data_IF_954079111081
#
_entry.id   IF_954079111081
#
_cell.length_a   1.000
_cell.length_b   1.000
_cell.length_c   1.000
_cell.angle_alpha   90.00
_cell.angle_beta   90.00
_cell.angle_gamma   90.00
#
_symmetry.space_group_name_H-M   'P 1'
#
loop_
_entity.id
_entity.type
_entity.pdbx_description
1 polymer ?
#
# COMPACT_ATOMS: atom_id res chain seq x y z
N UNK A 1 47.92 25.48 55.00
CA UNK A 1 47.88 25.49 54.05
C UNK A 1 48.31 24.24 52.90
N UNK A 2 48.16 23.02 53.58
CA UNK A 2 48.48 21.57 53.68
C UNK A 2 47.22 20.80 52.90
N UNK A 3 46.35 21.09 53.94
CA UNK A 3 45.27 20.39 53.98
C UNK A 3 44.48 20.51 52.70
N UNK A 4 44.27 21.48 51.68
CA UNK A 4 43.81 22.16 50.51
C UNK A 4 44.75 21.40 49.12
N UNK A 5 45.72 21.33 49.38
CA UNK A 5 46.68 20.69 47.76
C UNK A 5 46.00 19.06 47.79
N UNK A 6 45.69 18.70 49.05
CA UNK A 6 45.79 17.16 48.83
C UNK A 6 43.80 16.81 48.36
N UNK A 7 43.11 17.78 48.72
CA UNK A 7 41.56 17.51 48.04
C UNK A 7 41.36 17.98 46.82
N UNK A 8 42.42 18.85 45.96
CA UNK A 8 42.36 19.17 44.81
C UNK A 8 42.60 17.80 43.59
N UNK A 9 43.92 17.22 44.16
CA UNK A 9 44.08 15.83 43.38
C UNK A 9 43.50 14.75 43.77
N UNK A 10 42.53 14.57 44.97
CA UNK A 10 41.38 13.79 44.94
C UNK A 10 40.19 14.23 44.00
N UNK A 11 39.73 15.41 43.62
CA UNK A 11 38.98 15.84 43.04
C UNK A 11 39.01 15.37 41.35
N UNK A 12 40.20 15.79 40.63
CA UNK A 12 41.02 15.77 39.22
C UNK A 12 40.57 14.22 39.06
N UNK A 13 41.23 13.13 39.88
CA UNK A 13 41.01 11.86 39.53
C UNK A 13 40.17 11.07 39.60
N UNK A 14 39.21 11.49 40.17
CA UNK A 14 37.66 11.44 39.66
C UNK A 14 36.25 12.27 39.15
N UNK A 15 37.23 13.00 39.15
CA UNK A 15 36.31 14.08 37.81
C UNK A 15 36.94 13.36 36.42
N UNK A 16 37.79 12.59 36.25
CA UNK A 16 37.75 12.01 35.21
C UNK A 16 37.63 10.79 34.71
N UNK A 17 37.82 9.95 35.86
CA UNK A 17 36.33 8.67 35.70
C UNK A 17 35.21 9.08 35.96
N UNK A 18 34.90 9.80 35.83
CA UNK A 18 33.08 10.17 35.61
C UNK A 18 32.75 10.42 34.53
N UNK A 19 33.56 11.16 34.16
CA UNK A 19 33.91 11.66 32.66
C UNK A 19 34.09 10.77 32.04
N UNK A 20 34.92 9.51 31.96
CA UNK A 20 35.32 8.08 30.91
C UNK A 20 33.51 7.32 31.39
N UNK A 21 33.11 7.31 32.61
CA UNK A 21 32.13 6.27 32.62
C UNK A 21 30.74 6.85 31.71
N UNK A 22 30.84 8.36 31.66
CA UNK A 22 29.59 9.23 30.83
C UNK A 22 29.55 9.35 29.19
N UNK A 23 31.51 9.05 29.34
CA UNK A 23 31.49 9.04 27.52
C UNK A 23 31.27 7.24 27.19
N UNK A 24 31.45 6.60 27.61
CA UNK A 24 31.47 4.99 27.94
C UNK A 24 29.57 4.72 27.38
N UNK A 25 28.58 5.19 28.57
CA UNK A 25 27.36 5.60 28.57
C UNK A 25 26.75 6.15 27.28
N UNK A 26 27.30 7.45 26.87
CA UNK A 26 27.06 8.17 26.34
C UNK A 26 27.38 7.52 24.65
N UNK A 27 28.15 6.87 24.58
CA UNK A 27 28.59 5.79 23.31
C UNK A 27 27.71 4.44 23.36
N UNK A 28 27.55 3.75 24.57
CA UNK A 28 26.14 2.49 24.26
C UNK A 28 25.27 3.03 24.18
N UNK A 29 24.95 4.56 24.27
CA UNK A 29 23.49 4.63 24.13
C UNK A 29 23.81 5.16 22.70
N UNK A 30 24.48 6.08 22.11
CA UNK A 30 24.92 6.45 20.69
C UNK A 30 24.71 5.18 19.72
N UNK A 31 25.37 4.14 20.15
CA UNK A 31 25.53 2.79 18.95
C UNK A 31 24.23 1.56 19.21
N UNK A 32 23.13 2.31 20.02
CA UNK A 32 21.97 1.87 20.39
C UNK A 32 22.12 0.87 20.69
N UNK A 33 23.26 0.06 21.34
CA UNK A 33 23.60 -1.07 22.17
C UNK A 33 22.26 -1.76 23.35
N UNK A 34 21.65 -0.72 23.28
CA UNK A 34 20.34 -1.00 24.40
C UNK A 34 19.45 -0.01 23.74
N UNK A 35 19.10 -0.54 23.18
CA UNK A 35 17.25 -0.63 23.14
C UNK A 35 16.41 -1.39 23.78
N UNK A 36 16.08 -0.64 24.76
CA UNK A 36 14.72 -1.63 25.65
C UNK A 36 13.89 -2.42 24.85
N UNK A 37 13.69 -1.81 23.85
CA UNK A 37 12.62 -2.23 22.95
C UNK A 37 12.73 -3.92 22.06
N UNK A 38 13.80 -3.96 22.22
CA UNK A 38 13.91 -5.37 21.78
C UNK A 38 14.40 -6.45 23.37
N UNK A 39 14.26 -6.27 24.56
CA UNK A 39 14.44 -6.58 25.20
C UNK A 39 13.11 -6.85 26.17
N UNK A 40 11.92 -6.89 25.60
CA UNK A 40 10.43 -7.13 25.94
C UNK A 40 10.24 -8.99 25.27
N UNK A 41 10.36 -9.63 26.93
CA UNK A 41 9.83 -11.21 26.52
C UNK A 41 8.94 -11.65 25.94
N UNK A 42 8.77 -12.22 24.90
CA UNK A 42 7.63 -12.35 24.15
C UNK A 42 7.40 -13.85 25.13
N UNK A 43 6.07 -13.70 25.56
CA UNK A 43 5.86 -14.74 26.74
C UNK A 43 4.26 -15.12 26.27
N UNK A 44 4.40 -16.52 26.51
CA UNK A 44 2.69 -17.28 26.15
C UNK A 44 2.76 -17.81 27.17
N UNK A 45 2.08 -17.89 28.56
CA UNK A 45 1.80 -18.80 29.64
C UNK A 45 0.65 -18.96 29.73
N UNK A 46 0.60 -20.18 29.03
CA UNK A 46 -0.99 -21.15 29.51
C UNK A 46 -0.88 -22.16 30.60
N UNK A 47 -1.81 -22.25 30.98
CA UNK A 47 -1.95 -23.11 32.60
C UNK A 47 -1.24 -24.73 32.27
N UNK A 48 -1.44 -25.50 33.11
CA UNK A 48 -0.99 -26.83 33.34
C UNK A 48 -2.15 -27.59 32.35
N UNK A 49 -1.74 -28.69 30.93
CA UNK A 49 -2.60 -29.16 30.12
C UNK A 49 -2.70 -28.39 28.63
N UNK A 50 -2.29 -27.16 28.68
CA UNK A 50 -1.74 -26.30 27.46
C UNK A 50 -0.64 -26.05 26.94
N UNK A 51 -0.01 -26.66 26.41
CA UNK A 51 1.02 -25.48 26.02
C UNK A 51 1.29 -24.99 24.51
N UNK A 52 1.68 -23.79 24.99
CA UNK A 52 1.83 -22.74 23.88
C UNK A 52 3.23 -22.65 23.21
N UNK A 53 3.61 -23.02 22.32
CA UNK A 53 4.92 -23.48 21.38
C UNK A 53 5.49 -22.40 20.80
N UNK A 54 4.57 -21.61 19.90
CA UNK A 54 4.20 -20.32 19.18
C UNK A 54 3.49 -19.37 19.17
N UNK A 55 3.65 -17.86 19.34
CA UNK A 55 2.29 -17.42 18.74
C UNK A 55 3.04 -15.64 17.73
N UNK A 56 1.72 -15.38 17.32
CA UNK A 56 2.10 -13.94 16.46
C UNK A 56 1.14 -13.11 16.59
N UNK A 57 1.21 -11.65 17.54
CA UNK A 57 0.39 -10.52 17.60
C UNK A 57 0.43 -9.94 16.47
N UNK A 58 -0.51 -9.30 15.43
CA UNK A 58 -0.39 -8.34 14.69
C UNK A 58 -1.86 -7.41 15.13
N UNK A 59 -1.63 -6.42 14.46
CA UNK A 59 -2.79 -5.32 14.32
C UNK A 59 -4.13 -5.77 14.31
N UNK A 60 -4.32 -7.18 13.21
CA UNK A 60 -5.74 -6.98 12.90
C UNK A 60 -5.62 -8.82 13.02
N UNK A 61 -5.01 -9.56 13.35
CA UNK A 61 -5.18 -11.09 13.84
C UNK A 61 -3.91 -11.14 15.07
N UNK A 62 -4.38 -12.51 15.82
CA UNK A 62 -3.26 -13.53 16.85
C UNK A 62 -3.42 -14.54 16.09
N UNK A 63 -2.12 -14.70 16.18
CA UNK A 63 -2.13 -16.50 16.27
C UNK A 63 -1.31 -17.51 17.11
N UNK A 64 -2.21 -18.36 17.61
CA UNK A 64 -1.66 -18.95 18.70
C UNK A 64 -0.80 -20.75 18.29
N UNK A 65 -0.24 -21.06 18.29
CA UNK A 65 -0.16 -22.05 18.12
C UNK A 65 0.04 -23.65 19.49
N UNK A 66 -0.79 -24.10 19.77
CA UNK A 66 -1.54 -24.62 21.19
C UNK A 66 -1.40 -26.11 20.94
N UNK A 67 -0.17 -27.08 22.10
CA UNK A 67 -0.30 -28.41 21.77
C UNK A 67 -1.08 -29.07 23.61
N UNK A 68 -1.65 -29.74 22.70
CA UNK A 68 -2.58 -30.57 23.97
C UNK A 68 -1.84 -31.55 24.62
N UNK A 69 -1.64 -31.35 26.07
CA UNK A 69 -0.57 -32.19 26.89
C UNK A 69 -1.47 -33.31 27.80
N UNK A 70 -2.85 -33.13 27.93
CA UNK A 70 -3.23 -33.51 28.62
C UNK A 70 -3.84 -34.79 28.49
N UNK A 71 -3.45 -35.69 28.99
CA UNK A 71 -3.76 -37.61 28.94
C UNK A 71 -5.23 -37.66 28.08
N UNK A 72 -5.84 -37.00 27.26
CA UNK A 72 -6.86 -36.89 26.90
C UNK A 72 -7.22 -36.13 25.76
N UNK A 73 -8.14 -36.09 24.52
CA UNK A 73 -8.38 -35.33 23.79
C UNK A 73 -9.11 -34.48 23.96
N UNK A 74 -9.13 -33.37 23.40
CA UNK A 74 -10.16 -32.38 23.98
C UNK A 74 -10.72 -31.54 22.88
N UNK A 75 -11.78 -31.17 22.65
CA UNK A 75 -12.63 -29.74 21.29
C UNK A 75 -12.19 -28.20 21.87
N UNK A 76 -11.90 -27.58 21.56
CA UNK A 76 -11.48 -26.36 21.75
C UNK A 76 -12.83 -25.72 20.84
N UNK A 77 -13.56 -24.82 22.21
CA UNK A 77 -14.98 -24.15 21.43
C UNK A 77 -14.14 -22.76 20.75
N UNK A 78 -13.48 -21.86 21.79
CA UNK A 78 -13.38 -20.84 22.15
C UNK A 78 -12.56 -20.14 22.35
N UNK A 79 -11.76 -19.67 22.34
CA UNK A 79 -10.68 -18.47 22.35
C UNK A 79 -10.85 -16.90 22.13
N UNK A 80 -11.18 -16.44 23.48
CA UNK A 80 -11.28 -14.96 23.61
C UNK A 80 -9.88 -14.30 24.01
N UNK A 81 -9.80 -12.95 23.30
CA UNK A 81 -8.28 -12.29 23.61
C UNK A 81 -8.70 -10.73 23.49
N UNK A 82 -8.46 -10.16 24.09
CA UNK A 82 -8.82 -8.47 24.43
C UNK A 82 -8.61 -7.47 23.39
N UNK A 83 -10.00 -7.32 22.39
CA UNK A 83 -9.74 -6.23 21.70
C UNK A 83 -9.62 -7.18 19.96
N UNK A 84 -9.59 -8.80 20.15
CA UNK A 84 -10.33 -9.46 18.62
C UNK A 84 -11.76 -9.81 18.96
N UNK A 85 -12.04 -10.01 18.10
CA UNK A 85 -13.84 -10.74 17.91
C UNK A 85 -13.57 -11.64 16.81
N UNK A 86 -12.97 -12.37 16.70
CA UNK A 86 -13.00 -13.64 15.63
C UNK A 86 -12.65 -14.82 16.40
N UNK A 87 -13.73 -15.72 16.71
CA UNK A 87 -13.78 -16.85 17.21
C UNK A 87 -13.33 -18.38 16.19
N UNK A 88 -12.04 -18.91 16.70
CA UNK A 88 -11.63 -19.93 16.11
C UNK A 88 -13.18 -21.14 15.95
N UNK A 89 -12.40 -21.97 14.27
CA UNK A 89 -13.59 -22.48 14.33
C UNK A 89 -13.53 -23.99 15.40
N UNK A 90 -14.34 -24.63 15.83
CA UNK A 90 -14.20 -25.62 17.07
C UNK A 90 -13.20 -26.47 16.40
N UNK A 91 -12.00 -27.10 17.42
CA UNK A 91 -11.24 -28.22 16.98
C UNK A 91 -10.94 -28.97 17.74
N UNK A 92 -10.85 -29.70 17.38
CA UNK A 92 -10.73 -31.32 18.42
C UNK A 92 -9.09 -31.65 18.31
N UNK A 93 -8.49 -30.91 19.46
CA UNK A 93 -7.16 -31.64 19.38
C UNK A 93 -7.12 -33.36 20.11
N UNK A 94 -6.21 -34.00 19.68
CA UNK A 94 -5.98 -35.50 19.95
C UNK A 94 -4.60 -35.61 21.49
N UNK A 95 -4.30 -35.82 21.98
CA UNK A 95 -3.72 -36.01 22.82
C UNK A 95 -2.00 -35.93 22.18
N UNK A 96 -1.39 -34.90 22.77
CA UNK A 96 -0.04 -34.84 21.83
C UNK A 96 -0.13 -34.23 20.53
N UNK A 97 -0.99 -33.98 20.01
CA UNK A 97 -1.21 -32.80 19.25
C UNK A 97 -1.04 -31.60 19.05
N UNK A 98 -0.71 -31.06 18.28
CA UNK A 98 -0.74 -29.44 17.95
C UNK A 98 -1.85 -28.96 16.65
N UNK A 99 -2.24 -28.07 16.60
CA UNK A 99 -2.95 -27.02 15.97
C UNK A 99 -2.53 -25.48 16.42
N UNK A 100 -2.83 -25.10 15.24
CA UNK A 100 -2.89 -23.60 14.65
C UNK A 100 -3.96 -23.07 14.96
N UNK A 101 -4.15 -21.83 15.24
CA UNK A 101 -5.12 -21.32 15.85
C UNK A 101 -5.12 -19.53 15.49
N UNK A 102 -5.78 -19.18 14.43
CA UNK A 102 -5.64 -17.46 13.97
C UNK A 102 -6.84 -16.87 13.91
N UNK A 103 -6.91 -16.16 15.37
CA UNK A 103 -7.83 -15.08 16.10
C UNK A 103 -7.79 -14.23 15.00
N UNK A 104 -9.11 -13.35 14.17
CA UNK A 104 -9.33 -12.80 13.23
C UNK A 104 -9.64 -11.06 13.94
N UNK A 105 -10.21 -10.01 12.82
CA UNK A 105 -10.77 -9.02 13.38
C UNK A 105 -10.65 -8.43 14.92
N UNK A 106 -9.26 -8.42 14.88
CA UNK A 106 -8.50 -7.56 15.76
C UNK A 106 -8.53 -6.01 15.27
N UNK A 107 -8.20 -5.14 16.32
CA UNK A 107 -8.03 -4.08 16.47
C UNK A 107 -6.78 -3.57 17.55
N UNK A 108 -5.77 -4.02 17.03
CA UNK A 108 -4.69 -4.22 18.30
C UNK A 108 -3.78 -2.44 18.17
N UNK A 109 -3.99 -1.38 18.55
CA UNK A 109 -3.59 -0.13 18.00
C UNK A 109 -2.16 0.05 19.12
N UNK A 110 -1.77 -0.96 19.92
CA UNK A 110 -0.43 -0.56 20.50
C UNK A 110 0.44 -1.66 19.74
N UNK A 111 1.75 -0.69 20.06
CA UNK A 111 3.32 -1.72 19.62
C UNK A 111 3.79 -2.96 21.34
N UNK A 112 3.30 -2.81 21.77
CA UNK A 112 2.97 -3.65 23.17
C UNK A 112 1.57 -3.98 23.25
N UNK A 113 1.33 -5.55 23.50
CA UNK A 113 0.49 -6.15 23.58
C UNK A 113 0.62 -6.82 25.09
N UNK A 114 -0.09 -7.11 25.65
CA UNK A 114 -0.28 -7.67 27.25
C UNK A 114 -2.20 -7.74 27.48
N UNK A 115 -2.07 -9.15 27.36
CA UNK A 115 -3.52 -9.48 27.29
C UNK A 115 -3.42 -11.00 28.18
N UNK A 116 -4.58 -11.19 28.98
CA UNK A 116 -5.23 -12.81 29.08
C UNK A 116 -5.85 -13.36 27.88
N UNK A 117 -5.87 -14.73 27.64
CA UNK A 117 -6.46 -15.67 26.95
C UNK A 117 -7.12 -16.91 27.92
N UNK A 118 -8.26 -16.95 27.11
CA UNK A 118 -9.49 -17.26 27.69
C UNK A 118 -9.61 -18.67 26.74
N UNK A 119 -9.23 -19.30 27.01
CA UNK A 119 -9.85 -20.42 26.60
C UNK A 119 -10.74 -21.57 26.75
N UNK A 120 -12.05 -21.81 26.19
CA UNK A 120 -12.91 -22.71 26.19
C UNK A 120 -12.61 -24.03 25.60
N UNK A 121 -12.97 -24.75 26.34
CA UNK A 121 -12.73 -26.04 26.09
C UNK A 121 -13.92 -27.14 26.77
N UNK A 122 -14.05 -28.64 25.79
CA UNK A 122 -14.64 -30.02 26.27
C UNK A 122 -14.03 -31.03 26.38
N UNK A 123 -14.19 -31.67 27.49
CA UNK A 123 -13.40 -33.22 26.85
C UNK A 123 -14.70 -34.35 26.09
N UNK A 124 -14.88 -34.01 25.23
CA UNK A 124 -15.83 -34.12 23.69
C UNK A 124 -16.99 -33.55 24.08
N UNK A 125 -18.45 -34.42 24.28
CA UNK A 125 -19.81 -33.75 24.14
C UNK A 125 -19.82 -33.52 25.79
N UNK A 126 -19.06 -33.04 26.70
CA UNK A 126 -19.16 -33.14 28.27
C UNK A 126 -19.42 -31.23 28.07
N UNK A 127 -19.20 -30.85 29.19
CA UNK A 127 -19.79 -29.66 29.91
C UNK A 127 -18.44 -28.78 29.58
N UNK A 128 -18.25 -27.37 29.29
CA UNK A 128 -17.50 -26.34 29.06
C UNK A 128 -16.51 -26.13 30.63
N UNK A 129 -15.02 -26.25 30.06
CA UNK A 129 -14.27 -25.90 30.91
C UNK A 129 -13.33 -24.44 30.51
N UNK A 130 -12.94 -23.95 30.92
CA UNK A 130 -11.89 -22.74 30.78
C UNK A 130 -10.93 -22.94 31.26
N UNK A 131 -9.60 -22.61 30.42
CA UNK A 131 -8.44 -22.22 30.98
C UNK A 131 -7.93 -20.49 30.78
N UNK A 132 -7.45 -19.95 31.71
CA UNK A 132 -6.90 -18.44 31.52
C UNK A 132 -5.04 -18.46 31.45
N UNK A 133 -4.83 -18.18 30.54
CA UNK A 133 -3.48 -17.95 29.97
C UNK A 133 -3.05 -16.30 29.50
N UNK A 134 -1.76 -15.99 29.68
CA UNK A 134 -1.46 -14.52 29.36
C UNK A 134 -0.15 -14.39 28.05
N UNK A 135 -0.56 -13.56 27.25
CA UNK A 135 0.01 -13.39 26.30
C UNK A 135 1.03 -12.01 26.67
N UNK A 136 2.26 -12.19 26.31
CA UNK A 136 3.26 -10.37 26.53
C UNK A 136 3.72 -10.61 24.98
N UNK A 137 3.48 -9.69 24.10
CA UNK A 137 4.18 -9.34 22.86
C UNK A 137 4.66 -7.74 22.30
N UNK A 138 5.19 -7.96 21.26
CA UNK A 138 5.49 -6.70 20.23
C UNK A 138 4.82 -7.10 19.24
N UNK A 139 3.41 -6.08 18.73
CA UNK A 139 2.38 -5.92 18.35
C UNK A 139 3.45 -5.96 16.72
N UNK A 140 3.26 -6.48 15.95
CA UNK A 140 3.64 -6.04 14.03
C UNK A 140 2.53 -5.37 13.64
N UNK A 141 2.34 -3.99 13.71
CA UNK A 141 1.51 -3.21 12.88
C UNK A 141 1.61 -3.19 11.61
N UNK A 142 0.27 -3.74 10.29
CA UNK A 142 0.68 -3.95 9.37
C UNK A 142 0.45 -2.39 8.95
N UNK A 143 1.39 -1.95 8.03
CA UNK A 143 1.27 -0.28 7.29
C UNK A 143 0.98 -0.31 6.05
N UNK A 144 1.46 -1.41 5.20
CA UNK A 144 1.44 -1.95 3.82
C UNK A 144 -0.50 -1.98 3.47
N UNK A 145 -1.45 -2.62 4.31
CA UNK A 145 -2.81 -2.38 4.12
C UNK A 145 -3.65 -1.48 5.16
N UNK A 146 -3.01 -0.44 5.65
CA UNK A 146 -3.86 0.66 6.56
C UNK A 146 -4.43 1.50 6.18
N UNK A 147 -4.11 2.35 4.88
CA UNK A 147 -4.87 3.51 4.03
C UNK A 147 -3.71 4.44 4.54
N UNK A 148 -2.64 4.74 5.25
CA UNK A 148 -1.89 5.90 5.41
C UNK A 148 -0.30 5.43 4.82
N UNK A 149 -0.12 6.79 4.24
CA UNK A 149 1.04 6.61 4.01
C UNK A 149 2.06 7.32 5.12
N UNK A 150 3.06 6.11 5.73
CA UNK A 150 3.36 5.70 6.54
C UNK A 150 5.02 5.79 6.51
N UNK A 151 5.70 6.09 5.40
CA UNK A 151 7.26 6.71 5.35
C UNK A 151 6.76 7.89 4.05
N UNK A 152 5.91 8.31 3.84
CA UNK A 152 5.58 9.78 3.46
C UNK A 152 6.38 10.17 1.73
N UNK A 153 6.23 8.98 0.88
CA UNK A 153 6.70 9.20 -0.08
C UNK A 153 5.11 9.30 -1.41
N UNK A 154 4.37 9.20 -0.81
CA UNK A 154 3.17 9.79 -1.55
C UNK A 154 1.98 8.52 -1.91
N UNK A 155 2.36 7.73 -1.60
CA UNK A 155 1.30 5.94 -1.38
C UNK A 155 1.35 5.64 0.06
N UNK A 156 0.46 4.74 0.05
CA UNK A 156 0.08 4.54 1.46
C UNK A 156 0.01 2.61 1.29
N UNK A 157 -0.52 1.76 0.09
CA UNK A 157 -0.22 0.38 0.76
C UNK A 157 -0.21 -0.11 -0.64
N UNK A 158 0.17 -1.88 -0.67
CA UNK A 158 0.29 -2.75 -1.65
C UNK A 158 -1.21 -2.37 -2.39
N UNK A 159 -1.71 -2.50 -3.90
CA UNK A 159 -0.24 -2.54 -4.46
C UNK A 159 0.44 -1.25 -5.26
N UNK A 160 0.08 0.07 -4.82
CA UNK A 160 -0.06 1.18 -5.64
C UNK A 160 1.26 1.55 -4.81
N UNK A 161 2.16 1.38 -3.85
CA UNK A 161 3.04 1.61 -2.99
C UNK A 161 4.27 0.31 -3.33
N UNK A 162 5.47 0.65 -4.52
CA UNK A 162 6.22 -0.36 -4.34
C UNK A 162 7.24 -0.71 -3.42
N UNK A 163 6.88 0.25 -2.17
CA UNK A 163 7.53 -0.22 -1.06
C UNK A 163 7.08 -1.37 0.33
N UNK A 164 6.11 -2.14 -0.42
CA UNK A 164 5.65 -2.78 -0.05
C UNK A 164 5.67 -3.94 -0.47
N UNK A 165 6.34 -4.97 -0.44
CA UNK A 165 6.23 -6.59 -1.36
C UNK A 165 4.76 -7.08 -0.75
N UNK A 166 3.69 -6.90 0.07
CA UNK A 166 2.65 -6.95 -0.06
C UNK A 166 1.51 -6.85 1.11
N UNK A 167 0.42 -7.01 0.91
CA UNK A 167 -0.79 -6.67 1.89
C UNK A 167 -0.25 -6.64 3.53
N UNK A 168 0.50 -7.99 3.63
CA UNK A 168 0.79 -8.69 4.98
C UNK A 168 2.48 -7.48 5.27
N UNK A 169 2.96 -6.94 4.62
CA UNK A 169 4.19 -6.75 5.42
C UNK A 169 3.93 -5.19 5.82
N UNK A 170 4.70 -5.72 7.52
CA UNK A 170 4.43 -4.89 7.78
C UNK A 170 4.87 -3.87 7.88
N UNK A 171 6.05 -3.27 7.12
CA UNK A 171 6.68 -2.14 6.77
C UNK A 171 6.53 -1.49 5.60
N UNK A 172 6.28 0.06 5.74
CA UNK A 172 5.80 0.91 4.39
C UNK A 172 7.87 1.35 4.39
N UNK A 173 8.36 0.71 3.35
CA UNK A 173 9.91 1.07 3.68
C UNK A 173 10.34 1.55 2.14
N UNK A 174 10.16 2.72 1.95
CA UNK A 174 11.13 3.00 0.75
C UNK A 174 10.39 3.01 -0.73
N UNK A 175 10.56 2.76 -1.76
CA UNK A 175 9.84 2.24 -2.83
C UNK A 175 9.36 3.48 -3.44
N UNK A 176 7.92 3.40 -4.29
CA UNK A 176 7.86 4.73 -4.97
C UNK A 176 6.72 4.77 -5.70
N UNK A 177 5.58 4.97 -5.75
CA UNK A 177 4.29 4.98 -6.15
C UNK A 177 4.51 4.22 -7.49
N UNK A 178 3.35 3.62 -7.61
CA UNK A 178 3.37 2.97 -9.48
C UNK A 178 3.08 4.23 -10.25
N UNK A 179 3.95 4.65 -10.95
CA UNK A 179 3.18 5.79 -11.80
C UNK A 179 2.57 5.29 -12.85
N UNK A 180 1.26 5.48 -12.52
CA UNK A 180 0.34 4.56 -13.14
C UNK A 180 0.03 5.61 -13.82
N UNK A 181 0.34 6.37 -15.18
CA UNK A 181 -0.24 7.43 -15.97
C UNK A 181 -1.45 6.48 -17.30
N UNK A 182 -2.14 6.28 -17.06
CA UNK A 182 -3.26 5.85 -18.10
C UNK A 182 -4.48 7.12 -18.61
N UNK A 183 -4.37 6.56 -19.71
CA UNK A 183 -6.03 7.09 -20.33
C UNK A 183 -6.45 5.73 -20.42
N UNK A 184 -7.81 6.01 -20.02
CA UNK A 184 -9.01 5.31 -20.75
C UNK A 184 -10.32 6.07 -21.33
N UNK A 185 -11.23 5.27 -21.68
CA UNK A 185 -12.40 5.83 -22.64
C UNK A 185 -13.67 5.99 -21.29
N UNK A 186 -14.15 6.72 -20.83
CA UNK A 186 -15.30 6.41 -19.24
C UNK A 186 -16.58 7.25 -20.26
N UNK A 187 -17.24 6.52 -19.37
CA UNK A 187 -18.50 6.82 -19.90
C UNK A 187 -19.47 7.91 -19.01
N UNK A 188 -19.79 9.13 -19.64
CA UNK A 188 -19.52 10.72 -18.38
C UNK A 188 -21.09 10.33 -17.70
N UNK A 189 -22.12 9.49 -17.98
CA UNK A 189 -23.19 8.97 -17.31
C UNK A 189 -23.08 7.92 -16.17
N UNK A 190 -22.31 7.38 -16.23
CA UNK A 190 -21.85 6.48 -14.85
C UNK A 190 -20.34 6.63 -14.18
N UNK A 191 -19.24 7.45 -14.55
CA UNK A 191 -18.16 7.94 -14.47
C UNK A 191 -18.11 9.57 -14.47
N UNK A 192 -16.62 9.69 -13.84
CA UNK A 192 -16.27 11.13 -13.54
C UNK A 192 -14.84 11.20 -13.72
N UNK A 193 -14.27 12.07 -14.65
CA UNK A 193 -12.82 12.06 -14.97
C UNK A 193 -12.47 13.06 -13.48
N UNK A 194 -11.21 12.13 -13.03
CA UNK A 194 -10.44 13.27 -11.97
C UNK A 194 -9.74 14.32 -11.82
N UNK A 195 -9.57 13.98 -13.27
CA UNK A 195 -7.90 14.83 -14.12
C UNK A 195 -7.85 15.08 -15.51
N UNK A 196 -7.76 14.99 -16.28
CA UNK A 196 -7.71 15.45 -17.57
C UNK A 196 -8.74 14.81 -18.52
N UNK A 197 -9.69 15.42 -19.21
CA UNK A 197 -10.96 15.41 -20.53
C UNK A 197 -9.88 15.47 -21.50
N UNK A 198 -8.98 14.75 -22.39
CA UNK A 198 -8.63 15.25 -23.57
C UNK A 198 -8.79 15.26 -24.97
N UNK A 199 -10.23 14.52 -24.56
CA UNK A 199 -10.90 13.84 -25.64
C UNK A 199 -12.36 13.83 -25.68
N UNK A 200 -13.72 14.18 -26.75
CA UNK A 200 -15.06 13.09 -26.44
C UNK A 200 -14.73 12.44 -27.35
N UNK A 201 -15.16 11.10 -27.36
CA UNK A 201 -15.61 10.39 -28.90
C UNK A 201 -16.82 10.13 -28.59
N UNK A 202 -17.45 9.85 -29.97
CA UNK A 202 -18.48 8.78 -29.98
C UNK A 202 -19.16 7.94 -29.95
N UNK A 203 -17.93 6.85 -29.39
CA UNK A 203 -18.36 5.79 -29.79
C UNK A 203 -17.16 4.86 -28.87
N UNK A 204 -16.62 3.98 -28.03
CA UNK A 204 -15.24 3.31 -27.51
C UNK A 204 -14.66 2.50 -29.15
N UNK A 205 -15.65 1.89 -29.44
CA UNK A 205 -14.93 1.46 -30.65
C UNK A 205 -14.96 2.04 -31.65
N UNK A 206 -15.02 2.83 -32.03
CA UNK A 206 -14.52 3.87 -33.10
C UNK A 206 -15.89 4.31 -33.49
N UNK A 207 -15.24 6.26 -34.08
CA UNK A 207 -16.03 6.74 -34.34
C UNK A 207 -15.60 7.94 -34.80
N UNK A 208 -16.50 9.39 -34.57
CA UNK A 208 -16.26 10.65 -34.38
C UNK A 208 -15.68 11.38 -33.28
N UNK A 209 -14.59 12.06 -33.62
CA UNK A 209 -14.07 13.04 -32.48
C UNK A 209 -14.57 14.82 -31.99
N UNK A 210 -15.01 14.96 -30.91
CA UNK A 210 -14.87 16.23 -30.58
C UNK A 210 -14.02 17.01 -29.34
N UNK A 211 -13.89 18.29 -29.81
CA UNK A 211 -13.04 18.56 -28.19
C UNK A 211 -13.30 19.10 -27.22
N UNK A 212 -13.04 18.59 -26.01
CA UNK A 212 -13.88 18.87 -24.34
C UNK A 212 -14.33 19.81 -24.01
N UNK A 213 -14.76 20.92 -24.88
CA UNK A 213 -15.43 21.69 -24.88
C UNK A 213 -16.83 21.70 -25.13
N UNK A 214 -16.81 20.80 -26.00
CA UNK A 214 -18.06 20.40 -26.49
C UNK A 214 -18.59 19.57 -25.48
N UNK A 215 -20.01 19.03 -26.02
CA UNK A 215 -20.93 17.95 -24.73
C UNK A 215 -22.23 16.98 -25.86
N UNK A 216 -21.68 17.10 -27.10
CA UNK A 216 -22.85 16.31 -27.90
C UNK A 216 -22.49 14.00 -27.30
N UNK A 217 -21.20 14.00 -26.83
CA UNK A 217 -20.98 12.89 -26.61
C UNK A 217 -20.57 12.73 -25.22
N UNK A 218 -21.01 11.38 -24.60
CA UNK A 218 -20.88 10.58 -23.48
C UNK A 218 -19.51 9.97 -22.92
N UNK A 219 -19.03 9.34 -23.93
CA UNK A 219 -17.63 8.92 -24.28
C UNK A 219 -16.20 10.20 -23.81
N UNK A 220 -15.72 9.95 -22.77
CA UNK A 220 -14.67 10.58 -22.64
C UNK A 220 -13.07 10.28 -22.54
N UNK A 221 -12.47 10.42 -23.16
CA UNK A 221 -10.57 10.15 -23.19
C UNK A 221 -10.46 10.90 -21.95
N UNK A 222 -10.44 10.17 -20.87
CA UNK A 222 -9.88 10.32 -19.54
C UNK A 222 -8.58 9.77 -19.50
N UNK A 223 -7.58 11.02 -19.60
CA UNK A 223 -6.08 10.78 -19.02
C UNK A 223 -6.22 11.12 -17.41
N UNK A 224 -4.98 10.53 -16.92
CA UNK A 224 -4.62 10.36 -15.45
C UNK A 224 -3.50 10.16 -15.39
N UNK A 225 -2.49 10.82 -14.37
CA UNK A 225 -1.34 10.69 -14.08
C UNK A 225 -0.50 11.08 -12.73
N UNK A 226 -0.13 9.79 -11.87
CA UNK A 226 0.42 10.22 -10.58
C UNK A 226 1.71 11.59 -10.26
N UNK A 227 2.52 11.24 -11.34
CA UNK A 227 3.92 11.81 -11.64
C UNK A 227 3.72 13.47 -12.26
N UNK A 228 2.75 14.22 -12.80
CA UNK A 228 2.20 15.22 -13.39
C UNK A 228 0.68 15.92 -13.39
N UNK A 229 0.04 16.67 -13.43
CA UNK A 229 -0.94 17.25 -13.38
C UNK A 229 -1.33 17.71 -14.91
N UNK A 230 -2.47 16.47 -15.32
CA UNK A 230 -2.29 16.82 -16.91
C UNK A 230 -3.55 17.82 -17.41
N UNK A 231 -3.57 18.33 -18.26
CA UNK A 231 -4.55 19.37 -18.62
C UNK A 231 -4.26 19.57 -20.45
N UNK A 232 -4.85 19.94 -21.16
CA UNK A 232 -5.85 20.41 -22.61
C UNK A 232 -5.07 21.38 -23.22
N UNK A 233 -4.06 22.37 -22.71
CA UNK A 233 -3.23 23.35 -23.16
C UNK A 233 -2.87 22.99 -24.67
N UNK A 234 -2.85 23.80 -25.55
CA UNK A 234 -2.43 23.50 -26.54
C UNK A 234 -0.31 24.78 -26.52
N UNK A 235 -0.25 24.59 -25.57
CA UNK A 235 1.15 25.44 -25.44
C UNK A 235 2.49 24.51 -25.73
N UNK A 236 1.86 23.01 -24.97
CA UNK A 236 3.35 22.56 -25.41
C UNK A 236 2.77 21.25 -26.29
N UNK A 237 2.01 20.26 -26.23
CA UNK A 237 1.98 18.87 -27.08
C UNK A 237 0.44 19.04 -27.51
N UNK A 238 0.64 19.00 -29.53
CA UNK A 238 -0.44 18.70 -30.02
C UNK A 238 -0.62 17.28 -30.42
N UNK A 239 -1.84 16.06 -30.04
CA UNK A 239 -1.72 14.83 -30.53
C UNK A 239 -2.57 14.68 -31.37
N UNK A 240 -3.51 15.55 -31.90
CA UNK A 240 -4.39 15.14 -33.02
C UNK A 240 -4.71 16.69 -33.57
N UNK A 241 -5.10 16.54 -34.66
CA UNK A 241 -6.13 17.39 -35.38
C UNK A 241 -7.67 17.18 -35.83
N UNK A 242 -8.40 17.86 -35.49
CA UNK A 242 -9.93 17.88 -35.43
C UNK A 242 -10.29 18.68 -37.01
N UNK A 243 -11.59 17.61 -38.08
CA UNK A 243 -12.30 18.74 -39.02
C UNK A 243 -13.10 19.48 -38.34
N UNK A 244 -13.44 19.70 -37.55
CA UNK A 244 -14.52 20.08 -36.62
C UNK A 244 -13.96 20.13 -35.20
N UNK A 245 -15.11 21.11 -34.46
CA UNK A 245 -15.32 21.22 -33.52
C UNK A 245 -16.07 19.86 -32.65
N UNK A 246 -16.90 19.62 -33.22
CA UNK A 246 -17.76 18.71 -32.97
C UNK A 246 -17.95 17.73 -34.87
N UNK A 247 -18.07 16.18 -34.42
CA UNK A 247 -18.62 15.09 -35.40
C UNK A 247 -17.41 15.37 -36.16
N UNK A 248 -16.10 15.48 -35.98
CA UNK A 248 -14.99 15.33 -36.29
C UNK A 248 -14.33 14.64 -36.83
N UNK A 249 -13.40 13.72 -37.98
CA UNK A 249 -12.84 13.32 -38.53
C UNK A 249 -11.53 13.82 -37.74
N UNK A 250 -10.64 12.49 -37.29
CA UNK A 250 -9.16 12.85 -37.04
C UNK A 250 -7.73 13.22 -38.03
N UNK A 251 -6.87 13.64 -37.98
CA UNK A 251 -5.68 13.20 -38.58
C UNK A 251 -4.45 13.61 -37.38
N UNK A 252 -3.32 13.13 -38.15
CA UNK A 252 -2.12 13.26 -37.19
C UNK A 252 -1.40 14.72 -37.00
N UNK A 253 -0.34 14.66 -36.13
CA UNK A 253 0.14 16.03 -35.97
C UNK A 253 0.43 16.55 -37.02
N UNK A 254 1.66 15.61 -37.92
CA UNK A 254 2.01 16.23 -39.21
C UNK A 254 1.45 16.32 -40.37
N UNK A 255 -0.08 15.79 -40.27
CA UNK A 255 -0.96 16.20 -41.47
C UNK A 255 -1.50 17.78 -41.09
N UNK A 256 -2.01 18.85 -42.33
CA UNK A 256 -2.05 19.98 -42.18
C UNK A 256 -3.70 19.97 -42.98
N UNK A 257 -4.51 19.90 -43.06
CA UNK A 257 -5.75 19.74 -43.60
C UNK A 257 -6.77 20.11 -42.46
N UNK A 258 -6.51 20.09 -41.36
CA UNK A 258 -7.65 20.35 -40.31
C UNK A 258 -6.93 21.39 -39.31
N UNK A 259 -8.22 22.12 -38.81
CA UNK A 259 -7.49 23.36 -37.93
C UNK A 259 -7.86 23.79 -36.81
N UNK A 260 -8.50 22.58 -36.29
CA UNK A 260 -9.27 22.51 -34.87
C UNK A 260 -7.68 21.40 -33.66
N UNK A 261 -7.17 21.89 -33.32
CA UNK A 261 -6.31 21.33 -32.25
C UNK A 261 -6.35 20.44 -31.06
N UNK A 262 -6.36 19.33 -30.96
CA UNK A 262 -6.29 18.34 -29.49
C UNK A 262 -4.64 18.15 -29.00
N UNK A 263 -4.90 18.89 -27.90
CA UNK A 263 -3.82 18.95 -26.62
C UNK A 263 -3.75 18.82 -26.11
N UNK A 264 -2.55 18.27 -25.07
CA UNK A 264 -2.63 17.63 -23.55
C UNK A 264 -1.12 18.32 -23.62
N UNK A 265 -0.97 18.46 -21.93
CA UNK A 265 -0.12 19.41 -21.55
C UNK A 265 0.22 18.78 -19.69
N UNK A 266 1.55 18.60 -19.38
CA UNK A 266 1.80 17.77 -17.96
C UNK A 266 2.57 19.13 -17.02
N UNK A 267 2.12 19.16 -15.65
CA UNK A 267 2.85 19.62 -15.17
C UNK A 267 2.92 19.23 -13.99
N UNK A 268 3.86 19.07 -12.82
CA UNK A 268 5.37 19.52 -13.78
C UNK A 268 5.81 18.21 -14.88
N UNK A 269 6.48 19.01 -15.64
CA UNK A 269 7.27 17.97 -16.70
C UNK A 269 6.97 18.34 -18.39
N UNK A 270 7.29 17.92 -19.04
CA UNK A 270 6.45 18.03 -20.40
C UNK A 270 5.73 16.38 -21.36
N UNK A 271 5.03 16.87 -21.89
CA UNK A 271 4.59 15.58 -22.59
C UNK A 271 4.91 15.58 -23.87
N UNK A 272 5.20 14.02 -24.79
CA UNK A 272 5.52 14.57 -25.56
C UNK A 272 5.02 12.72 -26.56
N UNK A 273 4.31 12.33 -27.41
CA UNK A 273 3.10 11.98 -28.26
C UNK A 273 3.90 11.34 -29.38
N UNK A 274 3.71 10.08 -29.79
CA UNK A 274 4.17 9.24 -31.05
C UNK A 274 3.09 8.11 -31.36
N UNK A 275 3.11 8.10 -32.72
CA UNK A 275 2.43 6.73 -33.31
C UNK A 275 3.30 5.98 -33.80
N UNK A 276 2.08 4.60 -32.96
CA UNK A 276 2.99 3.33 -33.12
C UNK A 276 1.57 2.87 -33.71
N UNK A 277 2.24 1.56 -34.57
CA UNK A 277 1.44 0.53 -35.32
C UNK A 277 1.59 -0.26 -34.43
N UNK A 278 0.45 -1.03 -34.05
CA UNK A 278 0.47 -2.20 -32.97
C UNK A 278 0.37 -1.61 -31.97
N UNK A 279 0.13 -0.67 -30.89
CA UNK A 279 -0.13 -0.80 -29.99
C UNK A 279 1.23 0.40 -29.22
N UNK A 280 1.01 0.60 -28.02
CA UNK A 280 1.48 1.39 -27.09
C UNK A 280 2.96 0.19 -26.25
N UNK A 281 4.30 0.33 -26.42
CA UNK A 281 5.06 0.13 -25.25
C UNK A 281 4.64 -0.03 -23.85
N UNK A 282 4.82 -0.71 -22.75
CA UNK A 282 4.22 -1.02 -21.27
C UNK A 282 4.50 0.82 -20.59
N UNK A 283 5.52 1.25 -21.06
CA UNK A 283 5.97 2.32 -20.66
C UNK A 283 5.58 3.79 -21.04
N UNK A 284 4.55 3.11 -22.32
CA UNK A 284 3.85 4.87 -22.92
C UNK A 284 2.32 4.35 -22.80
N UNK A 285 1.87 6.29 -22.12
CA UNK A 285 0.63 6.59 -22.40
C UNK A 285 -0.40 6.26 -23.24
N UNK A 286 -1.15 5.08 -23.57
CA UNK A 286 -2.12 4.96 -24.42
C UNK A 286 -3.41 6.18 -24.92
N UNK A 287 -3.25 7.46 -25.32
CA UNK A 287 -4.49 8.12 -25.19
C UNK A 287 -5.65 7.64 -26.26
N UNK A 288 -5.32 7.19 -27.24
CA UNK A 288 -6.96 6.16 -28.12
C UNK A 288 -5.51 5.85 -29.35
N UNK A 289 -6.65 4.69 -30.27
CA UNK A 289 -6.39 4.70 -31.28
C UNK A 289 -6.78 5.08 -32.89
N UNK A 290 -6.54 5.82 -33.48
CA UNK A 290 -7.17 6.05 -35.23
C UNK A 290 -6.82 5.18 -36.43
N UNK A 291 -7.83 5.20 -36.63
CA UNK A 291 -8.03 4.36 -38.37
C UNK A 291 -7.07 4.75 -39.37
N UNK A 292 -6.16 5.72 -39.50
CA UNK A 292 -5.57 5.72 -40.92
C UNK A 292 -4.96 7.39 -40.16
N UNK A 293 -3.65 7.61 -41.35
CA UNK A 293 -2.99 9.23 -40.94
C UNK A 293 -4.09 10.75 -41.57
N UNK A 294 -4.92 10.31 -42.02
CA UNK A 294 -5.91 11.40 -42.26
C UNK A 294 -7.36 10.81 -42.30
N UNK A 295 -8.53 12.13 -42.07
CA UNK A 295 -9.82 11.28 -42.52
C UNK A 295 -10.31 10.01 -41.73
N UNK A 296 -9.49 10.03 -40.38
CA UNK A 296 -9.51 9.15 -39.30
C UNK A 296 -10.41 8.70 -38.90
N UNK A 297 -11.23 8.00 -38.47
CA UNK A 297 -12.41 7.69 -37.18
C UNK A 297 -11.02 7.02 -35.98
N UNK A 298 -11.33 7.62 -34.92
CA UNK A 298 -11.13 7.51 -33.49
C UNK A 298 -11.91 6.96 -32.64
N UNK A 299 -10.66 5.85 -31.69
CA UNK A 299 -11.56 4.94 -30.89
C UNK A 299 -10.82 4.91 -29.60
N UNK A 300 -11.43 3.68 -28.43
CA UNK A 300 -10.47 4.01 -27.49
C UNK A 300 -8.98 2.96 -28.07
N UNK A 301 -8.00 2.74 -27.15
CA UNK A 301 -6.56 1.85 -27.42
C UNK A 301 -7.12 0.33 -27.81
N UNK A 302 -5.93 0.04 -28.65
CA UNK A 302 -6.13 -0.88 -29.28
C UNK A 302 -7.43 -1.61 -30.45
N UNK A 303 -8.50 -0.50 -30.63
CA UNK A 303 -9.37 -0.09 -31.67
C UNK A 303 -8.62 -0.19 -33.21
N UNK A 304 -7.89 -0.06 -33.29
CA UNK A 304 -7.57 0.96 -34.49
C UNK A 304 -6.03 0.47 -34.69
N UNK A 305 -5.51 0.49 -35.93
CA UNK A 305 -4.39 -0.13 -35.77
C UNK A 305 -3.14 0.86 -35.81
N UNK A 306 -3.21 2.08 -35.83
CA UNK A 306 -2.53 3.13 -35.43
C UNK A 306 -2.69 3.92 -33.87
N UNK A 307 -2.01 2.72 -32.66
CA UNK A 307 -1.89 3.81 -31.26
C UNK A 307 -1.60 5.19 -31.18
N UNK A 308 -2.17 6.14 -30.32
CA UNK A 308 -1.19 7.51 -30.07
C UNK A 308 -0.48 7.30 -28.71
N UNK A 309 0.59 6.76 -28.72
CA UNK A 309 1.50 7.02 -27.45
C UNK A 309 2.34 7.99 -26.51
N UNK A 310 1.71 8.64 -25.52
CA UNK A 310 2.51 9.58 -25.24
C UNK A 310 3.39 9.22 -23.97
N UNK A 311 4.48 9.95 -23.75
CA UNK A 311 5.53 9.75 -22.52
C UNK A 311 5.61 11.24 -21.73
N UNK A 312 5.67 11.27 -20.53
CA UNK A 312 5.79 12.50 -19.48
C UNK A 312 7.25 11.83 -19.36
N UNK A 313 8.06 13.42 -19.64
CA UNK A 313 9.44 13.56 -19.62
C UNK A 313 9.99 14.63 -18.60
#
# INVERSE_FOLDING_TARGET
MKNAQMSIEFMSTYVWAVLAVILVIGAITYFDVIEPEVMLPEVCDLPSGLECNDFVVRSDEVTLVITNTLGHSIIIRDIDVDGCAGNPVETELNKGEQATFVIGSCSIGTTKYVTDVEITYALGGGADHEFVGRIEANTEIIECSDGIDNDGNGCADYPDDLGCDGIRDPKESGGGCVSSTVCEVIDSTTDTCSDAVVLHISHPDGGHAEIPTESNYIYHVCCYSSSANLGTSCSEETFLHLSSNTNAHVEQEDESNYGVDACISASPGTISCDYVLGGCTADKLCIASISGVTNAHVGACGKFPISICCEIN
#
